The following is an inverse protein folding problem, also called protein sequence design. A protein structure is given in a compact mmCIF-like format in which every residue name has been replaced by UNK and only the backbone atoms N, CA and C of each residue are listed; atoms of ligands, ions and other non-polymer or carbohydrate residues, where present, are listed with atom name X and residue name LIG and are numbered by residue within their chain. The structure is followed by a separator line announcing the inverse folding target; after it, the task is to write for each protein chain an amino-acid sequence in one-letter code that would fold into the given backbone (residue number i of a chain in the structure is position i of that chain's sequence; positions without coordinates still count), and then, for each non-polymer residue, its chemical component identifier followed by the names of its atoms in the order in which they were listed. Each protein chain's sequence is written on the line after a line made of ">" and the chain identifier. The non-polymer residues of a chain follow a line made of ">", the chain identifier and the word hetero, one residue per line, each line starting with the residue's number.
data_IF_107352114502
#
_entry.id   IF_107352114502
#
_cell.length_a   1.000
_cell.length_b   1.000
_cell.length_c   1.000
_cell.angle_alpha   90.00
_cell.angle_beta   90.00
_cell.angle_gamma   90.00
#
_symmetry.space_group_name_H-M   'P 1'
#
loop_
_entity.id
_entity.type
_entity.pdbx_description
1 polymer ?
#
# COMPACT_ATOMS: atom_id res chain seq x y z
N UNK A 1 12.01 -34.21 69.18
CA UNK A 1 12.24 -33.74 67.45
C UNK A 1 10.87 -33.65 66.67
N UNK A 2 10.73 -32.34 66.13
CA UNK A 2 9.37 -32.05 65.63
C UNK A 2 8.96 -32.33 64.13
N UNK A 3 8.11 -32.81 63.97
CA UNK A 3 8.01 -32.65 61.62
C UNK A 3 6.78 -31.79 62.05
N UNK A 4 7.33 -31.10 61.60
CA UNK A 4 6.41 -30.32 60.56
C UNK A 4 5.09 -30.56 59.42
N UNK A 5 4.51 -30.62 59.53
CA UNK A 5 3.41 -30.65 57.76
C UNK A 5 2.90 -29.56 57.65
N UNK A 6 3.62 -29.23 56.82
CA UNK A 6 2.96 -28.20 56.23
C UNK A 6 1.65 -27.63 55.45
N UNK A 7 0.82 -26.54 56.20
CA UNK A 7 -0.33 -25.79 54.93
C UNK A 7 0.24 -24.96 54.17
N UNK A 8 -0.23 -25.42 52.84
CA UNK A 8 0.44 -24.90 52.11
C UNK A 8 -1.26 -24.08 51.56
N UNK A 9 -1.65 -23.21 52.13
CA UNK A 9 -2.56 -21.79 51.60
C UNK A 9 -2.04 -21.46 50.50
N UNK A 10 -2.91 -21.92 49.20
CA UNK A 10 -2.65 -21.22 47.51
C UNK A 10 -2.71 -19.70 47.55
N UNK A 11 -2.12 -18.77 47.78
CA UNK A 11 -2.90 -17.29 47.55
C UNK A 11 -1.75 -16.77 46.10
N UNK A 12 -3.09 -17.26 45.19
CA UNK A 12 -2.45 -16.81 43.94
C UNK A 12 -4.04 -15.49 43.45
N UNK A 13 -3.72 -14.30 44.74
CA UNK A 13 -4.60 -12.73 44.03
C UNK A 13 -3.25 -12.31 42.99
N UNK A 14 -3.47 -13.00 41.75
CA UNK A 14 -2.37 -12.01 40.44
C UNK A 14 -3.19 -10.96 40.34
N UNK A 15 -2.53 -9.84 40.91
CA UNK A 15 -2.76 -8.48 40.67
C UNK A 15 -3.39 -8.11 39.12
N UNK A 16 -4.05 -7.27 39.22
CA UNK A 16 -4.46 -7.32 37.78
C UNK A 16 -3.84 -6.36 36.60
N UNK A 17 -2.72 -5.73 37.66
CA UNK A 17 -1.47 -5.47 36.76
C UNK A 17 -0.63 -5.69 35.99
N UNK A 18 -0.76 -7.33 36.31
CA UNK A 18 0.65 -7.85 35.55
C UNK A 18 -0.11 -8.18 34.33
N UNK A 19 -1.36 -8.28 33.75
CA UNK A 19 -1.67 -8.48 32.38
C UNK A 19 -1.64 -7.55 31.43
N UNK A 20 -1.31 -6.18 31.64
CA UNK A 20 -1.20 -5.16 30.62
C UNK A 20 0.17 -4.62 30.19
N UNK A 21 1.17 -5.51 31.16
CA UNK A 21 3.05 -5.54 30.75
C UNK A 21 3.44 -6.46 29.50
N UNK A 22 2.43 -7.75 29.29
CA UNK A 22 3.05 -8.96 28.92
C UNK A 22 2.96 -8.58 27.24
N UNK A 23 1.85 -7.18 27.05
CA UNK A 23 1.45 -7.30 25.59
C UNK A 23 2.64 -6.07 24.80
N UNK A 24 3.56 -5.50 25.26
CA UNK A 24 3.62 -4.49 24.63
C UNK A 24 5.67 -5.56 24.03
N UNK A 25 5.98 -6.16 24.92
CA UNK A 25 7.11 -6.75 24.01
C UNK A 25 6.63 -7.95 22.93
N UNK A 26 5.56 -8.11 22.58
CA UNK A 26 5.41 -9.14 21.57
C UNK A 26 4.99 -8.37 20.14
N UNK A 27 4.66 -7.09 20.48
CA UNK A 27 4.55 -6.10 18.94
C UNK A 27 5.60 -5.95 18.93
N UNK A 28 6.59 -5.57 17.86
CA UNK A 28 7.89 -4.48 17.68
C UNK A 28 7.31 -3.50 17.07
N UNK A 29 7.36 -2.86 18.02
CA UNK A 29 7.16 -1.12 17.78
C UNK A 29 8.32 -0.67 16.62
N UNK A 30 7.73 -1.38 15.41
CA UNK A 30 8.47 -0.83 14.18
C UNK A 30 8.56 0.60 14.09
N UNK A 31 9.97 1.20 14.43
CA UNK A 31 9.80 2.28 14.52
C UNK A 31 8.86 3.45 13.25
N UNK A 32 8.61 4.03 13.68
CA UNK A 32 7.58 4.74 12.08
C UNK A 32 8.06 5.23 11.38
N UNK A 33 9.94 5.91 11.53
CA UNK A 33 10.32 6.23 10.99
C UNK A 33 10.98 5.56 10.01
N UNK A 34 10.80 4.06 10.37
CA UNK A 34 11.27 3.26 9.09
C UNK A 34 10.49 2.68 8.06
N UNK A 35 8.80 2.86 8.66
CA UNK A 35 8.23 2.62 7.62
C UNK A 35 7.94 3.67 6.41
N UNK A 36 8.02 2.87 4.92
CA UNK A 36 8.05 4.13 4.29
C UNK A 36 6.63 4.41 3.61
N UNK A 37 6.28 5.91 4.01
CA UNK A 37 5.06 6.53 3.53
C UNK A 37 4.23 5.21 2.28
N UNK A 38 3.43 4.92 2.52
CA UNK A 38 2.58 4.31 1.45
C UNK A 38 2.05 5.52 0.44
N UNK A 39 2.39 5.15 -1.14
CA UNK A 39 2.20 5.91 -1.91
C UNK A 39 1.01 5.82 -2.52
N UNK A 40 0.07 7.21 -2.57
CA UNK A 40 -1.32 7.10 -3.60
C UNK A 40 -0.79 7.04 -5.08
N UNK A 41 -1.04 5.83 -5.75
CA UNK A 41 -0.94 5.37 -7.33
C UNK A 41 -2.13 5.09 -7.63
N UNK A 42 -2.48 5.93 -8.64
CA UNK A 42 -3.91 5.33 -9.61
C UNK A 42 -2.90 4.56 -10.54
N UNK A 43 -3.87 3.43 -11.19
CA UNK A 43 -3.90 2.38 -11.99
C UNK A 43 -5.11 2.40 -13.28
N UNK A 44 -4.72 2.54 -14.64
CA UNK A 44 -5.34 2.19 -15.33
C UNK A 44 -5.82 1.16 -16.37
N UNK A 45 -6.28 0.39 -16.92
CA UNK A 45 -6.48 -0.64 -17.92
C UNK A 45 -6.16 -0.03 -19.14
N UNK A 46 -5.32 -1.34 -19.83
CA UNK A 46 -4.46 -0.46 -21.07
C UNK A 46 -5.79 -0.46 -21.89
N UNK A 47 -5.59 0.62 -22.74
CA UNK A 47 -6.58 0.79 -23.89
C UNK A 47 -7.82 1.33 -23.34
N UNK A 48 -8.11 0.95 -22.64
CA UNK A 48 -9.98 1.60 -22.00
C UNK A 48 -9.72 2.80 -21.23
N UNK A 49 -10.35 4.04 -22.31
CA UNK A 49 -10.27 5.50 -22.00
C UNK A 49 -11.41 5.65 -21.48
N UNK A 50 -11.94 4.76 -21.22
CA UNK A 50 -13.36 5.22 -20.25
C UNK A 50 -13.06 4.52 -18.70
N UNK A 51 -12.66 3.64 -18.33
CA UNK A 51 -12.19 3.50 -17.41
C UNK A 51 -11.62 4.33 -16.41
N UNK A 52 -11.48 5.12 -15.27
CA UNK A 52 -11.35 5.67 -14.31
C UNK A 52 -10.34 5.82 -13.84
N UNK A 53 -9.70 4.73 -13.84
CA UNK A 53 -8.36 4.11 -13.35
C UNK A 53 -8.95 4.00 -11.66
N UNK A 54 -8.22 2.85 -10.79
CA UNK A 54 -8.23 2.26 -9.33
C UNK A 54 -7.51 3.25 -8.84
N UNK A 55 -7.21 4.10 -7.63
CA UNK A 55 -6.21 4.60 -6.72
C UNK A 55 -6.19 3.54 -5.34
N UNK A 56 -5.40 3.22 -5.09
CA UNK A 56 -4.63 1.93 -4.05
C UNK A 56 -2.97 2.69 -3.69
N UNK A 57 -3.46 2.53 -2.19
CA UNK A 57 -1.96 2.99 -1.52
C UNK A 57 -0.76 1.78 -1.85
N UNK A 58 0.18 2.08 -2.27
CA UNK A 58 1.13 1.26 -2.21
C UNK A 58 2.80 1.49 -1.72
N UNK A 59 2.95 0.53 -0.57
CA UNK A 59 4.54 1.06 -0.26
C UNK A 59 5.48 -0.53 -0.07
N UNK A 60 6.36 -0.40 0.28
CA UNK A 60 7.44 -1.42 -0.31
C UNK A 60 7.06 -2.91 0.93
N UNK A 61 6.80 -1.81 1.83
CA UNK A 61 6.48 -3.38 3.19
C UNK A 61 5.09 -3.72 3.35
N UNK A 62 3.89 -3.11 2.58
CA UNK A 62 2.94 -3.74 2.17
C UNK A 62 3.03 -4.78 1.00
N UNK A 63 3.54 -4.72 0.12
CA UNK A 63 4.04 -5.44 -1.07
C UNK A 63 5.35 -6.23 -1.24
N UNK A 64 6.42 -5.86 -0.82
CA UNK A 64 7.46 -6.18 -0.96
C UNK A 64 8.03 -6.46 -2.70
N UNK A 65 7.70 -6.85 -3.32
CA UNK A 65 7.61 -6.90 -4.39
C UNK A 65 6.69 -6.41 -6.03
N UNK A 66 7.02 -6.00 -6.98
CA UNK A 66 6.46 -5.90 -8.38
C UNK A 66 5.34 -6.94 -8.51
N UNK A 67 5.93 -8.31 -8.17
CA UNK A 67 4.96 -9.20 -8.52
C UNK A 67 4.00 -9.57 -8.05
N UNK A 68 3.78 -8.98 -6.09
CA UNK A 68 3.06 -9.07 -5.53
C UNK A 68 1.82 -7.67 -5.57
N UNK A 69 2.34 -6.82 -5.98
CA UNK A 69 1.29 -5.68 -6.66
C UNK A 69 0.61 -5.70 -7.95
N UNK A 70 1.26 -6.45 -8.97
CA UNK A 70 0.61 -7.17 -9.87
C UNK A 70 -0.54 -8.26 -9.50
N UNK A 71 -0.17 -9.27 -8.57
CA UNK A 71 -1.47 -10.50 -8.18
C UNK A 71 -2.49 -9.77 -7.62
N UNK A 72 -2.60 -8.30 -6.59
CA UNK A 72 -3.29 -7.88 -6.01
C UNK A 72 -4.22 -7.10 -6.95
N UNK A 73 -3.71 -6.42 -7.87
CA UNK A 73 -4.38 -5.50 -8.75
C UNK A 73 -4.84 -6.29 -9.63
N UNK A 74 -4.30 -7.87 -10.20
CA UNK A 74 -5.22 -9.02 -10.93
C UNK A 74 -6.82 -8.59 -10.01
N UNK A 75 -6.82 -9.15 -9.23
CA UNK A 75 -8.21 -9.73 -7.72
C UNK A 75 -8.74 -8.24 -8.22
N UNK A 76 -8.27 -6.96 -8.25
CA UNK A 76 -9.23 -5.74 -8.07
C UNK A 76 -9.76 -5.44 -9.46
N UNK A 77 -8.74 -5.68 -10.02
CA UNK A 77 -9.48 -5.04 -11.94
C UNK A 77 -10.07 -6.31 -12.07
N UNK A 78 -10.16 -7.40 -12.47
CA UNK A 78 -11.17 -8.63 -12.67
C UNK A 78 -12.47 -8.20 -12.26
N UNK A 79 -12.92 -7.84 -11.73
CA UNK A 79 -14.11 -7.55 -10.71
C UNK A 79 -14.94 -6.39 -11.58
N UNK A 80 -14.03 -5.04 -12.30
CA UNK A 80 -14.41 -4.18 -13.01
C UNK A 80 -14.13 -4.08 -14.57
N UNK A 81 -13.01 -4.91 -15.17
CA UNK A 81 -12.67 -5.34 -16.24
C UNK A 81 -12.60 -6.82 -16.59
N UNK A 82 -12.80 -6.48 -17.86
CA UNK A 82 -12.53 -8.00 -18.63
C UNK A 82 -10.38 -8.58 -18.66
N UNK A 83 -10.05 -9.13 -18.19
CA UNK A 83 -8.13 -9.12 -17.95
C UNK A 83 -8.39 -10.54 -17.98
N UNK A 84 -8.67 -11.25 -18.75
CA UNK A 84 -8.81 -13.00 -18.76
C UNK A 84 -7.35 -13.47 -18.39
N UNK A 85 -6.22 -13.08 -18.37
CA UNK A 85 -4.80 -13.68 -18.20
C UNK A 85 -4.27 -12.76 -16.95
N UNK A 86 -5.32 -11.69 -16.12
CA UNK A 86 -5.26 -10.25 -15.52
C UNK A 86 -3.62 -9.93 -15.50
N UNK A 87 -3.24 -9.15 -14.69
CA UNK A 87 -2.29 -8.50 -14.63
C UNK A 87 -1.09 -8.63 -15.01
N UNK A 88 0.04 -8.21 -15.98
CA UNK A 88 1.40 -8.84 -16.12
C UNK A 88 2.57 -8.24 -16.47
N UNK A 89 1.94 -6.96 -16.37
CA UNK A 89 3.12 -5.76 -16.63
C UNK A 89 1.95 -4.30 -16.02
N UNK A 90 3.10 -3.58 -15.41
CA UNK A 90 2.89 -1.96 -14.84
C UNK A 90 3.83 -1.13 -15.72
N UNK A 91 2.74 -0.51 -16.46
CA UNK A 91 3.89 0.54 -17.55
C UNK A 91 3.27 2.09 -17.08
N UNK A 92 4.36 3.27 -16.80
CA UNK A 92 4.19 4.50 -17.08
C UNK A 92 3.47 4.89 -18.22
N UNK A 93 2.65 6.01 -17.68
CA UNK A 93 1.99 6.71 -19.46
C UNK A 93 2.79 6.63 -20.49
N UNK A 94 4.37 6.84 -20.06
CA UNK A 94 5.26 7.06 -21.54
C UNK A 94 5.49 5.75 -21.75
N UNK A 95 4.76 4.54 -21.65
CA UNK A 95 5.10 3.03 -21.89
C UNK A 95 6.30 2.54 -21.33
N UNK A 96 6.91 3.22 -20.03
CA UNK A 96 7.79 2.33 -19.74
C UNK A 96 7.81 1.36 -19.19
N UNK A 97 8.30 0.03 -18.84
CA UNK A 97 8.10 -0.35 -17.73
C UNK A 97 8.60 -0.82 -16.53
N UNK A 98 7.74 -0.68 -15.58
CA UNK A 98 7.80 -0.81 -14.10
C UNK A 98 8.33 -1.74 -13.69
N UNK A 99 9.53 -2.08 -13.27
CA UNK A 99 9.94 -3.28 -12.31
C UNK A 99 10.31 -3.45 -10.76
N UNK A 100 10.30 -2.47 -10.55
CA UNK A 100 10.14 -2.59 -8.91
C UNK A 100 9.12 -1.47 -7.85
N UNK A 101 8.85 -1.89 -6.85
CA UNK A 101 7.61 -0.79 -6.15
C UNK A 101 8.28 0.83 -5.96
N UNK A 102 9.82 0.47 -5.95
CA UNK A 102 10.69 1.91 -5.18
C UNK A 102 10.25 2.95 -6.23
N UNK A 103 10.49 2.41 -7.68
CA UNK A 103 10.23 3.42 -9.07
C UNK A 103 9.06 4.04 -9.55
N UNK A 104 7.99 3.44 -8.18
CA UNK A 104 6.45 3.71 -8.30
C UNK A 104 6.37 5.44 -7.69
N UNK A 105 5.81 6.33 -8.29
CA UNK A 105 5.99 7.53 -7.16
C UNK A 105 4.50 8.04 -6.99
N UNK A 106 4.67 8.53 -5.90
CA UNK A 106 3.39 9.13 -5.30
C UNK A 106 2.61 10.27 -6.56
N UNK A 107 1.42 10.14 -6.72
CA UNK A 107 0.50 11.24 -7.50
C UNK A 107 0.79 10.65 -9.07
N UNK A 108 1.58 9.75 -9.25
CA UNK A 108 1.80 9.30 -10.54
C UNK A 108 0.40 8.38 -11.21
N UNK A 109 0.47 8.04 -12.37
CA UNK A 109 -0.37 7.62 -13.10
C UNK A 109 0.10 6.41 -13.57
N UNK A 110 0.05 5.19 -13.67
CA UNK A 110 0.22 3.89 -14.36
C UNK A 110 -0.50 3.21 -15.08
N UNK A 111 -0.43 2.01 -16.00
CA UNK A 111 -0.95 1.90 -16.70
C UNK A 111 -0.57 0.04 -16.98
N UNK A 112 -1.79 -0.76 -16.51
CA UNK A 112 -1.80 -2.20 -15.97
C UNK A 112 -2.16 -3.17 -17.46
N UNK A 113 -1.31 -3.44 -18.04
CA UNK A 113 -1.57 -4.69 -19.19
C UNK A 113 -1.39 -6.09 -19.15
N UNK A 114 -1.98 -6.75 -19.66
CA UNK A 114 -2.15 -8.48 -19.63
C UNK A 114 -1.22 -8.94 -20.34
N UNK A 115 -1.18 -9.99 -20.54
CA UNK A 115 -0.11 -10.72 -21.40
C UNK A 115 -0.80 -10.86 -22.96
N UNK A 116 0.35 -10.33 -23.93
CA UNK A 116 -0.04 -10.40 -25.29
C UNK A 116 -0.53 -8.64 -25.40
N UNK A 117 -0.72 -7.94 -24.67
CA UNK A 117 -1.24 -6.90 -25.03
C UNK A 117 -0.14 -5.65 -24.89
N UNK A 118 -0.13 -5.05 -25.98
CA UNK A 118 0.67 -4.22 -26.62
C UNK A 118 0.26 -2.83 -25.88
N UNK A 119 1.22 -1.72 -25.15
CA UNK A 119 1.15 -1.02 -24.57
C UNK A 119 0.73 0.21 -25.64
N UNK A 120 -0.83 1.20 -25.11
CA UNK A 120 -1.63 1.93 -25.81
C UNK A 120 -1.58 3.18 -25.29
N UNK A 121 -0.68 4.48 -25.86
CA UNK A 121 -0.52 5.51 -25.55
C UNK A 121 -1.83 6.17 -25.70
N UNK A 122 -2.85 6.18 -24.86
CA UNK A 122 -4.21 6.79 -25.13
C UNK A 122 -4.60 7.91 -23.87
N UNK A 123 -5.07 8.80 -23.62
CA UNK A 123 -5.43 9.84 -22.85
C UNK A 123 -6.33 9.14 -21.68
N UNK A 124 -5.63 8.30 -20.65
CA UNK A 124 -5.88 8.10 -20.13
C UNK A 124 -6.57 9.21 -18.71
N UNK A 125 -7.36 9.09 -18.41
CA UNK A 125 -8.15 10.01 -17.52
C UNK A 125 -8.85 11.13 -17.56
N UNK A 126 -9.13 11.27 -19.15
CA UNK A 126 -9.92 12.64 -19.49
C UNK A 126 -11.49 12.63 -18.55
N UNK A 127 -11.65 12.34 -17.80
CA UNK A 127 -13.44 11.96 -17.48
C UNK A 127 -12.75 12.18 -15.63
N UNK A 128 -11.59 12.16 -15.19
CA UNK A 128 -11.38 12.24 -13.96
C UNK A 128 -11.23 13.20 -12.79
N UNK A 129 -12.11 13.75 -12.22
CA UNK A 129 -11.96 14.85 -11.44
C UNK A 129 -10.83 14.97 -9.91
N UNK A 130 -10.40 13.96 -10.02
CA UNK A 130 -9.10 13.55 -8.84
C UNK A 130 -7.74 14.15 -9.23
N UNK A 131 -7.83 14.58 -10.51
CA UNK A 131 -7.00 15.35 -11.30
C UNK A 131 -6.52 16.54 -9.94
N UNK A 132 -7.40 17.04 -10.39
CA UNK A 132 -7.99 18.62 -9.68
C UNK A 132 -7.54 18.95 -8.26
N UNK A 133 -7.72 17.82 -7.69
CA UNK A 133 -7.33 17.14 -6.24
C UNK A 133 -5.94 17.40 -5.50
N UNK A 134 -5.46 16.01 -6.59
CA UNK A 134 -3.76 16.36 -6.33
C UNK A 134 -3.24 16.75 -6.58
N UNK A 135 -2.62 17.78 -7.71
CA UNK A 135 -3.08 18.97 -8.03
C UNK A 135 -2.42 19.74 -6.91
N UNK A 136 -3.44 20.25 -7.02
CA UNK A 136 -4.08 21.35 -5.75
C UNK A 136 -2.91 20.84 -4.25
N UNK A 137 -3.20 19.03 -3.66
CA UNK A 137 -2.69 19.01 -2.33
C UNK A 137 -1.01 19.21 -2.42
N UNK A 138 -0.18 18.84 -3.53
CA UNK A 138 1.24 18.86 -4.00
C UNK A 138 1.33 20.14 -4.43
N UNK A 139 0.83 21.23 -4.90
CA UNK A 139 1.10 22.71 -4.74
C UNK A 139 1.36 23.58 -3.64
N UNK A 140 0.29 23.01 -2.50
CA UNK A 140 0.24 23.26 -1.38
C UNK A 140 1.35 22.66 -0.45
N UNK A 141 1.66 22.03 -0.60
CA UNK A 141 3.17 21.00 -0.14
C UNK A 141 4.62 21.69 -0.72
N UNK A 142 4.43 22.10 -1.72
CA UNK A 142 5.29 22.71 -2.29
C UNK A 142 5.72 23.97 -1.50
N UNK A 143 4.14 24.60 -1.87
CA UNK A 143 4.40 26.00 -0.77
C UNK A 143 4.64 26.40 0.61
N UNK A 144 4.13 25.16 1.64
CA UNK A 144 4.44 25.20 2.62
C UNK A 144 6.38 25.16 2.68
N UNK A 145 6.48 23.92 2.33
CA UNK A 145 8.17 23.73 1.86
C UNK A 145 8.68 24.88 1.61
N UNK A 146 8.22 25.61 0.52
CA UNK A 146 9.51 26.92 0.32
C UNK A 146 9.55 28.10 1.30
N UNK A 147 8.32 28.03 2.75
CA UNK A 147 8.19 29.28 3.08
C UNK A 147 9.51 28.71 4.74
N UNK A 148 9.96 27.39 4.54
CA UNK A 148 10.71 27.10 5.80
C UNK A 148 12.11 27.38 5.20
N UNK A 149 12.97 27.86 4.04
CA UNK A 149 13.66 27.89 3.95
C UNK A 149 14.19 29.71 3.93
#
# INVERSE_FOLDING_TARGET
>A
MPKANKEKRIKSHKSFKDVGQKLADGIRKVPLNRLKRAKRIRFYHNGNKFFKGIVIPVSVDRYGSIDNLMSDLTSIFTNKVTLPYGVRGIYSKTGRKVSKIDDLKEGEEYVVCSAGETFKNIEYGKTDIFQNKYSKLNDFSQRISAQKS
#
